data_IF_392535025028
#
_entry.id   IF_392535025028
#
_cell.length_a   1.000
_cell.length_b   1.000
_cell.length_c   1.000
_cell.angle_alpha   90.00
_cell.angle_beta   90.00
_cell.angle_gamma   90.00
#
_symmetry.space_group_name_H-M   'P 1'
#
loop_
_entity.id
_entity.type
_entity.pdbx_description
1 polymer ?
#
# COMPACT_ATOMS: atom_id res chain seq x y z
N UNK A 1 14.32 16.52 -1.02
CA UNK A 1 13.14 15.75 -1.44
C UNK A 1 12.08 15.74 -0.16
N UNK A 2 10.49 16.16 -0.97
CA UNK A 2 9.64 16.36 0.20
C UNK A 2 8.85 14.67 0.09
N UNK A 3 8.52 14.07 1.12
CA UNK A 3 7.98 13.25 1.83
C UNK A 3 6.58 13.15 1.29
N UNK A 4 6.07 13.04 0.18
CA UNK A 4 4.57 13.05 0.09
C UNK A 4 4.04 12.08 1.31
N UNK A 5 2.72 12.72 1.87
CA UNK A 5 2.00 12.25 2.87
C UNK A 5 0.55 11.61 2.14
N UNK A 6 0.68 10.00 2.87
CA UNK A 6 -0.60 9.55 2.31
C UNK A 6 -1.60 10.02 3.21
N UNK A 7 -2.88 9.89 2.94
CA UNK A 7 -3.70 10.04 4.16
C UNK A 7 -3.96 8.66 4.67
N UNK A 8 -4.66 8.39 5.68
CA UNK A 8 -5.09 6.77 6.35
C UNK A 8 -6.05 5.90 5.55
N UNK A 9 -6.77 6.98 5.05
CA UNK A 9 -7.97 5.87 4.30
C UNK A 9 -7.43 6.08 2.78
N UNK A 10 -6.39 6.68 2.14
CA UNK A 10 -6.07 6.22 0.71
C UNK A 10 -5.11 4.87 1.15
N UNK A 11 -4.04 4.73 2.51
CA UNK A 11 -3.31 3.43 2.47
C UNK A 11 -4.36 2.48 3.27
N UNK A 12 -5.70 2.55 3.91
CA UNK A 12 -6.52 1.24 3.48
C UNK A 12 -6.55 0.92 2.53
N UNK A 13 -7.10 1.68 1.58
CA UNK A 13 -7.93 1.51 0.20
C UNK A 13 -6.75 0.88 -0.20
N UNK A 14 -5.51 0.73 -0.46
CA UNK A 14 -4.44 0.43 -0.75
C UNK A 14 -4.28 -1.18 -0.24
N UNK A 15 -3.82 -1.13 0.98
CA UNK A 15 -4.03 -2.46 1.99
C UNK A 15 -4.66 -3.34 0.83
N UNK A 16 -6.30 -2.95 1.38
CA UNK A 16 -7.22 -4.10 1.06
C UNK A 16 -7.10 -4.43 -0.19
N UNK A 17 -7.10 -3.78 -1.06
CA UNK A 17 -6.96 -4.03 -2.59
C UNK A 17 -5.70 -5.07 -2.79
N UNK A 18 -4.37 -5.17 -2.15
CA UNK A 18 -3.49 -5.37 -2.14
C UNK A 18 -3.77 -7.11 -1.20
N UNK A 19 -4.28 -6.70 -0.30
CA UNK A 19 -4.62 -8.13 0.50
C UNK A 19 -5.84 -9.13 -0.29
N UNK A 20 -6.78 -8.51 -1.38
CA UNK A 20 -7.27 -8.95 -2.10
C UNK A 20 -6.64 -9.79 -3.33
N UNK A 21 -5.95 -9.12 -4.13
CA UNK A 21 -5.23 -9.09 -5.40
C UNK A 21 -4.24 -10.39 -5.06
N UNK A 22 -3.56 -10.61 -3.53
CA UNK A 22 -2.33 -11.19 -3.18
C UNK A 22 -1.43 -10.60 -3.81
N UNK A 23 -1.37 -9.56 -4.60
CA UNK A 23 -0.13 -8.60 -5.36
C UNK A 23 0.18 -7.50 -5.01
N UNK A 24 1.35 -7.20 -4.00
CA UNK A 24 1.65 -5.82 -4.09
C UNK A 24 2.18 -5.09 -5.32
N UNK A 25 2.58 -5.21 -6.19
CA UNK A 25 3.16 -4.70 -7.24
C UNK A 25 2.54 -4.60 -8.25
N UNK A 26 1.43 -5.15 -8.52
CA UNK A 26 0.36 -4.91 -9.41
C UNK A 26 -0.36 -3.51 -8.87
N UNK A 27 -0.68 -3.85 -7.42
CA UNK A 27 -1.90 -2.33 -7.20
C UNK A 27 -0.56 -1.47 -6.99
N UNK A 28 0.70 -1.22 -6.39
CA UNK A 28 1.56 -0.20 -6.28
C UNK A 28 1.11 0.52 -7.99
N UNK A 29 1.60 -0.42 -8.77
CA UNK A 29 1.33 0.00 -10.43
C UNK A 29 0.50 1.12 -10.18
N UNK A 30 -0.87 0.77 -9.94
CA UNK A 30 -2.18 1.31 -10.27
C UNK A 30 -2.45 2.62 -9.42
N UNK A 31 -1.64 3.18 -8.47
CA UNK A 31 -1.79 4.23 -7.99
C UNK A 31 -0.24 4.97 -7.92
N UNK A 32 0.74 4.87 -8.72
CA UNK A 32 2.07 5.09 -9.19
C UNK A 32 2.92 5.28 -7.68
N UNK A 33 2.61 3.88 -6.90
CA UNK A 33 3.51 3.59 -5.81
C UNK A 33 4.25 2.87 -6.14
N UNK A 34 5.48 2.64 -4.93
CA UNK A 34 6.66 1.96 -4.92
C UNK A 34 5.69 0.67 -4.13
N UNK A 35 6.48 -0.57 -4.45
CA UNK A 35 5.96 -2.12 -4.45
C UNK A 35 6.19 -2.28 -2.72
N UNK A 36 7.50 -1.82 -2.77
CA UNK A 36 8.01 -2.10 -0.77
C UNK A 36 7.39 -1.34 -0.60
N UNK A 37 6.45 -0.68 -0.41
CA UNK A 37 5.81 0.46 0.57
C UNK A 37 4.41 -0.15 0.78
N UNK A 38 3.74 -0.51 -0.35
CA UNK A 38 2.53 -1.22 -0.05
C UNK A 38 2.76 -2.55 0.95
N UNK A 39 3.86 -3.13 0.29
CA UNK A 39 4.40 -4.57 1.15
C UNK A 39 4.73 -4.40 2.44
N UNK A 40 4.94 -3.01 2.74
CA UNK A 40 5.35 -2.83 4.25
C UNK A 40 4.09 -2.20 4.85
N UNK A 41 2.71 -1.35 4.17
CA UNK A 41 1.52 -0.85 4.75
C UNK A 41 0.84 -2.20 5.39
N UNK A 42 0.86 -3.20 3.92
CA UNK A 42 -0.17 -4.77 4.68
C UNK A 42 0.83 -5.30 5.81
N UNK A 43 2.27 -5.46 5.87
CA UNK A 43 2.70 -6.29 6.78
C UNK A 43 2.46 -5.30 7.51
N UNK A 44 2.35 -4.24 8.09
CA UNK A 44 2.43 -3.36 9.26
C UNK A 44 0.61 -3.57 9.25
N UNK A 45 -0.12 -3.77 8.84
CA UNK A 45 -1.53 -3.71 9.10
C UNK A 45 -1.65 -4.89 10.06
N UNK A 46 -1.26 -6.32 9.08
CA UNK A 46 -1.80 -7.62 9.73
C UNK A 46 -0.84 -7.66 11.20
N UNK A 47 0.48 -6.89 11.51
CA UNK A 47 0.60 -6.82 13.17
C UNK A 47 0.01 -6.38 13.98
N UNK A 48 -1.25 -5.42 13.45
CA UNK A 48 -2.05 -4.23 14.59
C UNK A 48 -2.75 -5.86 14.84
#
# INVERSE_FOLDING_TARGET
>A
MTRKKYTNDFKQQVIQEALETGNNAVVARRYDLNSNMVGRWVREHKKR
#
